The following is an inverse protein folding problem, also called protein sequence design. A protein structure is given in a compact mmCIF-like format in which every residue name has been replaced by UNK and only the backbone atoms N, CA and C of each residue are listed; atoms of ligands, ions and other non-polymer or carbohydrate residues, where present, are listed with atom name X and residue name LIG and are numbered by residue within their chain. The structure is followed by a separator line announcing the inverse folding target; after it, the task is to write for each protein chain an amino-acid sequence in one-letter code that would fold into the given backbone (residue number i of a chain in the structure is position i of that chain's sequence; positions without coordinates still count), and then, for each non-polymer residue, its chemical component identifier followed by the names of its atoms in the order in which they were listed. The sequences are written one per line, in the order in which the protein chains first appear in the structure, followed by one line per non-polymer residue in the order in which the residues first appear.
data_IF_373744394790
#
_entry.id   IF_373744394790
#
_cell.length_a   1.000
_cell.length_b   1.000
_cell.length_c   1.000
_cell.angle_alpha   90.00
_cell.angle_beta   90.00
_cell.angle_gamma   90.00
#
_symmetry.space_group_name_H-M   'P 1'
#
loop_
_entity.id
_entity.type
_entity.pdbx_description
1 polymer ?
#
# COMPACT_ATOMS: atom_id res chain seq x y z
N UNK A 1 -7.32 -14.78 9.56
CA UNK A 1 -6.67 -15.53 8.42
C UNK A 1 -7.38 -16.38 7.44
N UNK A 2 -8.41 -16.82 8.11
CA UNK A 2 -9.51 -17.47 7.45
C UNK A 2 -10.53 -16.79 6.19
N UNK A 3 -10.91 -15.53 6.86
CA UNK A 3 -11.71 -14.25 5.91
C UNK A 3 -10.94 -14.09 4.83
N UNK A 4 -9.53 -14.06 5.28
CA UNK A 4 -8.70 -13.50 4.02
C UNK A 4 -8.84 -14.42 2.91
N UNK A 5 -8.27 -15.73 3.20
CA UNK A 5 -8.32 -16.85 2.40
C UNK A 5 -9.36 -16.61 1.77
N UNK A 6 -10.75 -17.10 2.20
CA UNK A 6 -11.76 -17.12 1.44
C UNK A 6 -12.20 -15.51 0.57
N UNK A 7 -11.48 -14.81 1.20
CA UNK A 7 -11.94 -13.46 0.69
C UNK A 7 -11.01 -13.48 -0.68
N UNK A 8 -9.66 -14.04 -0.83
CA UNK A 8 -8.92 -14.11 -2.02
C UNK A 8 -9.60 -14.96 -3.06
N UNK A 9 -10.31 -15.96 -2.52
CA UNK A 9 -10.52 -17.08 -3.60
C UNK A 9 -12.26 -16.17 -3.94
N UNK A 10 -12.35 -15.84 -3.02
CA UNK A 10 -14.07 -15.26 -3.91
C UNK A 10 -13.78 -14.27 -4.90
N UNK A 11 -12.50 -13.23 -4.92
CA UNK A 11 -11.98 -12.49 -5.63
C UNK A 11 -11.81 -13.34 -7.07
N UNK A 12 -11.68 -14.42 -7.07
CA UNK A 12 -11.43 -14.83 -8.62
C UNK A 12 -12.79 -14.50 -9.65
N UNK A 13 -14.09 -14.90 -8.82
CA UNK A 13 -15.59 -14.56 -9.39
C UNK A 13 -16.69 -13.38 -9.15
N UNK A 14 -16.31 -13.10 -8.00
CA UNK A 14 -17.20 -11.63 -7.59
C UNK A 14 -17.51 -10.98 -7.98
N UNK A 15 -18.95 -9.86 -8.07
CA UNK A 15 -19.38 -9.10 -9.48
C UNK A 15 -18.24 -8.28 -9.27
N UNK A 16 -18.34 -7.25 -9.95
CA UNK A 16 -18.21 -5.97 -9.88
C UNK A 16 -19.04 -5.14 -8.86
N UNK A 17 -20.70 -5.42 -9.29
CA UNK A 17 -21.42 -4.84 -7.72
C UNK A 17 -21.90 -5.18 -7.04
N UNK A 18 -21.12 -6.69 -6.71
CA UNK A 18 -21.21 -7.19 -5.36
C UNK A 18 -19.64 -6.59 -4.54
N UNK A 19 -18.91 -6.69 -5.18
CA UNK A 19 -17.49 -6.29 -5.11
C UNK A 19 -17.64 -4.78 -4.26
N UNK A 20 -18.63 -3.77 -4.98
CA UNK A 20 -18.77 -2.42 -4.74
C UNK A 20 -19.68 -2.33 -3.21
N UNK A 21 -20.11 -3.76 -3.17
CA UNK A 21 -21.53 -3.74 -2.39
C UNK A 21 -20.49 -3.69 -0.71
N UNK A 22 -19.63 -4.89 -0.90
CA UNK A 22 -18.41 -5.08 -0.29
C UNK A 22 -17.67 -4.68 0.33
N UNK A 23 -17.09 -3.66 -0.46
CA UNK A 23 -15.98 -2.53 -0.08
C UNK A 23 -16.23 -1.19 -0.65
N UNK A 24 -16.41 -0.59 0.40
CA UNK A 24 -16.92 0.84 0.26
C UNK A 24 -15.72 1.74 0.46
N UNK A 25 -15.87 2.81 -0.40
CA UNK A 25 -14.74 3.85 -0.33
C UNK A 25 -15.71 5.04 0.69
N UNK A 26 -15.56 5.78 1.90
CA UNK A 26 -16.19 6.67 2.87
C UNK A 26 -15.52 8.00 2.63
N UNK A 27 -14.44 8.29 1.36
CA UNK A 27 -13.89 9.76 0.87
C UNK A 27 -13.23 9.55 0.33
N UNK A 28 -13.63 9.05 -1.17
CA UNK A 28 -13.12 8.97 -2.61
C UNK A 28 -12.38 10.47 -2.93
N UNK A 29 -13.19 11.17 -2.70
CA UNK A 29 -12.14 12.54 -2.86
C UNK A 29 -11.09 13.13 -2.52
N UNK A 30 -10.84 12.34 -1.49
CA UNK A 30 -9.13 12.60 -1.18
C UNK A 30 -8.45 11.83 -2.39
N UNK A 31 -8.59 10.76 -2.87
CA UNK A 31 -7.60 10.90 -4.17
C UNK A 31 -8.04 11.77 -4.99
N UNK A 32 -9.58 11.93 -5.64
CA UNK A 32 -9.55 13.11 -6.73
C UNK A 32 -9.04 14.39 -6.10
N UNK A 33 -9.10 14.95 -5.07
CA UNK A 33 -8.09 16.19 -4.91
C UNK A 33 -6.42 16.52 -5.44
N UNK A 34 -5.66 15.23 -5.32
CA UNK A 34 -4.61 14.55 -6.19
C UNK A 34 -4.52 14.76 -7.75
N UNK A 35 -5.30 14.28 -8.49
CA UNK A 35 -5.75 14.15 -9.57
C UNK A 35 -6.53 15.11 -10.04
N UNK A 36 -6.74 16.04 -9.73
CA UNK A 36 -7.47 17.36 -9.78
C UNK A 36 -6.01 18.46 -9.99
N UNK A 37 -5.00 18.01 -8.52
CA UNK A 37 -3.59 18.77 -8.17
C UNK A 37 -2.98 18.18 -9.58
N UNK A 38 -3.38 17.63 -10.82
CA UNK A 38 -2.77 16.67 -12.27
C UNK A 38 -1.30 16.43 -11.55
N UNK A 39 -1.21 15.48 -10.01
CA UNK A 39 -0.30 14.55 -9.51
C UNK A 39 -0.56 13.29 -9.72
N UNK A 40 0.69 12.43 -9.69
CA UNK A 40 0.44 11.06 -9.06
C UNK A 40 0.05 10.75 -7.95
N UNK A 41 -0.62 9.56 -7.23
CA UNK A 41 -1.18 9.07 -6.06
C UNK A 41 0.20 8.02 -5.72
N UNK A 42 1.24 8.27 -4.44
CA UNK A 42 1.39 7.63 -3.68
C UNK A 42 0.57 6.84 -2.71
N UNK A 43 -0.10 5.40 -3.26
CA UNK A 43 -0.98 5.05 -1.84
C UNK A 43 -0.27 4.00 -1.28
N UNK A 44 -0.01 4.80 0.17
CA UNK A 44 0.82 3.67 1.27
C UNK A 44 -0.26 2.80 1.93
N UNK A 45 0.04 1.43 1.77
CA UNK A 45 -0.55 0.54 2.24
C UNK A 45 0.17 -0.52 3.44
N UNK A 46 -0.99 -1.54 4.02
CA UNK A 46 -0.40 -2.14 5.12
C UNK A 46 -1.03 -3.57 4.37
N UNK A 47 -0.41 -5.24 5.44
CA UNK A 47 -1.28 -6.09 4.65
C UNK A 47 -2.55 -6.07 6.16
N UNK A 48 -3.35 -5.52 6.22
CA UNK A 48 -4.40 -5.18 6.88
C UNK A 48 -5.57 -5.13 6.69
N UNK A 49 -6.84 -6.52 6.95
CA UNK A 49 -8.15 -6.65 6.85
C UNK A 49 -8.23 -6.91 5.42
N UNK A 50 -8.99 -6.78 4.43
CA UNK A 50 -9.37 -6.95 3.16
C UNK A 50 -8.52 -6.07 1.99
N UNK A 51 -7.34 -5.91 2.10
CA UNK A 51 -6.38 -5.32 1.50
C UNK A 51 -6.09 -5.56 -0.10
N UNK A 52 -6.31 -6.80 -0.23
CA UNK A 52 -6.83 -6.83 -1.91
C UNK A 52 -7.37 -6.63 -2.60
N UNK A 53 -8.51 -6.53 -1.79
CA UNK A 53 -10.15 -5.56 -2.41
C UNK A 53 -9.43 -4.08 -2.67
N UNK A 54 -8.67 -3.71 -2.99
CA UNK A 54 -8.79 -2.58 -3.13
C UNK A 54 -8.31 -2.01 -4.61
N UNK A 55 -8.47 -3.04 -5.26
CA UNK A 55 -8.06 -3.02 -6.79
C UNK A 55 -9.56 -2.28 -7.30
N UNK A 56 -10.55 -2.48 -6.69
CA UNK A 56 -11.77 -2.25 -6.74
C UNK A 56 -12.05 -0.06 -6.95
N UNK A 57 -10.71 0.10 -6.80
CA UNK A 57 -10.74 2.00 -6.49
C UNK A 57 -10.75 2.10 -8.24
N UNK A 58 -9.95 1.02 -9.09
CA UNK A 58 -10.35 2.02 -10.57
C UNK A 58 -11.80 2.05 -11.09
N UNK A 59 -12.56 1.61 -10.45
CA UNK A 59 -13.89 1.60 -10.70
C UNK A 59 -14.87 3.38 -10.50
N UNK A 60 -13.59 3.75 -9.46
CA UNK A 60 -14.23 5.44 -8.68
C UNK A 60 -12.68 6.52 -9.16
N UNK A 61 -11.71 5.95 -10.03
CA UNK A 61 -10.96 7.50 -10.01
C UNK A 61 -10.53 7.27 -11.28
N UNK A 62 -9.99 8.47 -11.56
CA UNK A 62 -9.66 8.54 -13.51
C UNK A 62 -8.29 7.87 -13.52
N UNK A 63 -7.43 7.99 -12.65
CA UNK A 63 -5.82 7.18 -12.89
C UNK A 63 -6.46 5.83 -13.08
N UNK A 64 -5.02 5.62 -13.93
CA UNK A 64 -4.77 4.43 -14.21
C UNK A 64 -3.89 3.78 -12.67
N UNK A 65 -4.26 2.61 -12.32
CA UNK A 65 -4.14 1.98 -10.75
C UNK A 65 -2.86 1.19 -11.27
N UNK A 66 -1.49 1.16 -10.52
CA UNK A 66 -0.47 -0.07 -10.42
C UNK A 66 -0.12 -0.57 -9.31
N UNK A 67 0.10 -1.88 -9.17
CA UNK A 67 0.25 -2.27 -7.95
C UNK A 67 1.82 -2.71 -8.10
N UNK A 68 2.43 -2.55 -6.65
CA UNK A 68 4.03 -3.10 -6.84
C UNK A 68 3.41 -4.79 -6.43
N UNK A 69 4.46 -5.38 -7.02
CA UNK A 69 4.46 -7.07 -6.35
C UNK A 69 5.76 -7.40 -6.62
N UNK A 70 5.76 -8.27 -5.99
CA UNK A 70 7.18 -9.26 -6.07
C UNK A 70 6.64 -10.89 -7.02
N UNK A 71 7.15 -11.10 -7.89
CA UNK A 71 7.06 -12.29 -8.43
C UNK A 71 6.99 -13.09 -7.20
N UNK A 72 5.68 -14.55 -7.51
CA UNK A 72 5.55 -15.42 -6.87
C UNK A 72 6.26 -16.51 -7.96
N UNK A 73 7.37 -17.92 -6.88
CA UNK A 73 8.13 -18.33 -7.71
C UNK A 73 7.26 -19.84 -8.47
N UNK A 74 6.12 -20.16 -7.68
CA UNK A 74 4.99 -21.29 -8.40
C UNK A 74 4.30 -20.49 -9.62
N UNK A 75 4.40 -20.61 -11.06
CA UNK A 75 4.24 -19.33 -12.03
C UNK A 75 2.65 -20.20 -12.34
N UNK A 76 2.14 -21.23 -11.85
CA UNK A 76 0.45 -21.07 -11.61
C UNK A 76 -0.11 -19.71 -11.17
N UNK A 77 0.44 -20.09 -9.75
CA UNK A 77 -0.07 -19.32 -8.39
C UNK A 77 0.18 -17.96 -8.63
N UNK A 78 0.97 -17.53 -9.39
CA UNK A 78 1.43 -15.82 -9.63
C UNK A 78 0.56 -15.57 -10.85
N UNK A 79 0.76 -16.52 -11.59
CA UNK A 79 -0.50 -15.95 -12.86
C UNK A 79 -2.12 -16.15 -12.41
N UNK A 80 -2.43 -16.62 -11.39
CA UNK A 80 -3.54 -16.41 -10.35
C UNK A 80 -4.26 -15.21 -10.06
N UNK A 81 -2.88 -14.77 -8.99
CA UNK A 81 -2.89 -14.17 -8.55
C UNK A 81 -2.45 -12.38 -9.28
N UNK A 82 -1.89 -12.43 -10.33
CA UNK A 82 -1.80 -11.45 -11.32
C UNK A 82 -3.34 -11.36 -12.23
N UNK A 83 -3.95 -12.39 -12.49
CA UNK A 83 -5.38 -12.34 -13.30
C UNK A 83 -6.65 -11.95 -12.05
N UNK A 84 -6.29 -12.00 -10.15
CA UNK A 84 -7.17 -11.43 -9.40
C UNK A 84 -6.64 -9.73 -9.91
N UNK A 85 -5.85 -9.15 -9.79
CA UNK A 85 -5.30 -8.00 -8.96
C UNK A 85 -5.59 -7.29 -10.56
N UNK A 86 -5.09 -7.81 -11.32
CA UNK A 86 -5.61 -7.19 -13.12
C UNK A 86 -7.48 -6.60 -13.10
N UNK A 87 -7.83 -7.29 -12.50
CA UNK A 87 -9.57 -7.58 -12.87
C UNK A 87 -10.00 -6.28 -12.88
N UNK A 88 -9.59 -5.49 -12.72
CA UNK A 88 -10.57 -3.65 -12.57
C UNK A 88 -9.35 -3.21 -13.29
N UNK A 89 -8.76 -3.11 -14.06
CA UNK A 89 -7.84 -2.26 -14.77
C UNK A 89 -6.96 -1.92 -14.34
N UNK A 90 -6.07 -2.63 -12.97
CA UNK A 90 -5.21 -2.62 -12.48
C UNK A 90 -3.89 -3.10 -13.09
N UNK A 91 -2.88 -2.39 -13.20
CA UNK A 91 -1.34 -2.94 -13.66
C UNK A 91 -0.42 -3.23 -12.84
N UNK A 92 0.09 -4.40 -13.23
CA UNK A 92 1.07 -5.00 -11.97
C UNK A 92 2.36 -5.01 -12.55
N UNK A 93 3.40 -4.49 -11.35
CA UNK A 93 4.72 -3.77 -11.71
C UNK A 93 5.95 -4.49 -10.59
N UNK A 94 6.50 -5.16 -11.18
CA UNK A 94 7.29 -6.10 -10.45
C UNK A 94 8.31 -5.06 -9.59
N UNK A 95 9.00 -5.32 -8.50
CA UNK A 95 9.30 -4.85 -7.33
C UNK A 95 11.13 -4.18 -8.29
N UNK A 96 11.68 -5.08 -8.87
CA UNK A 96 12.71 -4.60 -9.54
C UNK A 96 12.35 -3.96 -10.89
N UNK A 97 11.23 -3.74 -11.49
CA UNK A 97 11.20 -2.58 -12.12
C UNK A 97 10.53 -1.45 -11.72
N UNK A 98 10.04 -1.23 -10.15
CA UNK A 98 9.19 0.04 -9.82
C UNK A 98 9.81 1.37 -10.09
N UNK A 99 11.41 0.95 -9.94
CA UNK A 99 12.03 2.86 -9.64
C UNK A 99 11.99 3.35 -11.63
N UNK A 100 12.04 2.15 -12.48
CA UNK A 100 12.69 2.71 -13.66
C UNK A 100 11.09 2.69 -14.25
N UNK A 101 10.38 2.22 -13.96
CA UNK A 101 8.91 2.56 -14.80
C UNK A 101 8.32 3.51 -13.80
N UNK A 102 8.73 4.31 -12.82
CA UNK A 102 7.67 5.09 -12.38
C UNK A 102 8.38 6.34 -12.76
N UNK A 103 9.47 6.44 -12.71
CA UNK A 103 10.51 7.39 -13.81
C UNK A 103 10.19 7.55 -15.35
N UNK A 104 9.75 6.53 -15.99
CA UNK A 104 9.38 6.72 -17.11
C UNK A 104 8.13 7.03 -17.15
N UNK A 105 7.01 6.64 -16.41
CA UNK A 105 5.74 7.52 -16.74
C UNK A 105 5.86 8.72 -15.77
N UNK A 106 7.02 9.08 -15.64
CA UNK A 106 7.04 10.78 -14.89
C UNK A 106 7.25 11.37 -15.75
N UNK A 107 8.61 10.87 -16.91
CA UNK A 107 8.82 11.62 -18.11
C UNK A 107 7.76 11.45 -18.90
N UNK A 108 7.24 10.31 -19.27
CA UNK A 108 5.63 10.46 -20.50
C UNK A 108 4.88 11.47 -20.24
N UNK A 109 4.99 12.17 -19.10
CA UNK A 109 3.83 12.43 -18.32
C UNK A 109 2.58 12.21 -17.93
N UNK A 110 2.86 10.59 -18.06
CA UNK A 110 1.62 9.85 -17.49
C UNK A 110 1.51 9.99 -16.02
N UNK A 111 0.01 10.24 -15.06
CA UNK A 111 -0.43 10.22 -14.36
C UNK A 111 -1.28 9.27 -13.67
N UNK A 112 -0.71 8.51 -12.76
CA UNK A 112 -0.93 7.35 -12.21
C UNK A 112 -1.20 7.18 -10.47
N UNK A 113 -1.81 6.21 -10.19
CA UNK A 113 -1.91 5.82 -8.65
C UNK A 113 -0.72 3.96 -8.60
N UNK A 114 -0.14 4.64 -7.28
CA UNK A 114 1.09 3.29 -7.08
C UNK A 114 0.91 3.22 -6.07
N UNK A 115 0.28 1.46 -6.06
CA UNK A 115 -0.07 1.04 -4.49
C UNK A 115 1.14 0.43 -4.05
N UNK A 116 1.61 0.91 -2.85
CA UNK A 116 3.10 0.39 -2.27
C UNK A 116 2.85 -0.53 -0.60
N UNK A 117 2.47 -2.00 -0.19
CA UNK A 117 2.89 -2.46 0.92
C UNK A 117 3.56 -2.27 1.57
N UNK A 118 4.08 -1.29 2.24
CA UNK A 118 5.25 -0.66 3.14
C UNK A 118 5.48 -1.10 4.66
N UNK A 119 4.69 -1.94 5.15
CA UNK A 119 4.30 -2.20 6.48
C UNK A 119 4.99 -3.54 7.21
N UNK A 120 5.87 -4.50 6.08
CA UNK A 120 6.73 -5.26 6.43
C UNK A 120 8.65 -4.89 6.19
N UNK A 121 9.43 -6.03 7.01
CA UNK A 121 10.68 -5.13 7.43
C UNK A 121 11.56 -5.73 5.88
N UNK A 122 12.27 -4.22 5.67
CA UNK A 122 13.17 -4.25 4.31
C UNK A 122 14.57 -5.78 4.57
N UNK A 123 15.32 -5.64 3.52
CA UNK A 123 16.31 -6.67 3.98
C UNK A 123 17.36 -5.73 4.90
N UNK A 124 18.34 -6.07 5.15
CA UNK A 124 19.62 -4.97 6.32
C UNK A 124 19.96 -4.38 5.65
N UNK A 125 20.73 -4.89 4.14
CA UNK A 125 21.61 -3.77 3.60
C UNK A 125 20.63 -3.20 2.56
N UNK A 126 19.19 -3.30 2.31
CA UNK A 126 18.47 -1.98 2.01
C UNK A 126 17.91 -1.14 2.68
N UNK A 127 18.21 -1.20 4.26
CA UNK A 127 17.97 -0.43 5.57
C UNK A 127 18.43 0.65 5.25
N UNK A 128 17.70 2.07 5.28
CA UNK A 128 18.08 3.24 5.64
C UNK A 128 17.62 4.31 6.68
N UNK A 129 16.29 3.65 6.99
CA UNK A 129 16.13 4.43 8.48
C UNK A 129 15.78 2.98 9.17
N UNK A 130 15.38 3.64 10.69
CA UNK A 130 14.76 2.81 11.76
C UNK A 130 13.63 3.53 12.47
N UNK A 131 12.45 2.86 13.12
CA UNK A 131 11.69 3.99 13.45
C UNK A 131 11.20 2.47 14.40
N UNK A 132 10.60 3.09 15.70
CA UNK A 132 9.55 2.42 16.34
C UNK A 132 8.68 1.92 16.00
N UNK A 133 8.01 0.41 16.29
CA UNK A 133 6.97 -0.02 15.62
C UNK A 133 6.49 -1.18 16.90
N UNK A 134 5.47 -0.65 17.78
CA UNK A 134 5.05 -1.33 19.07
C UNK A 134 5.87 -1.17 19.53
N UNK A 135 6.64 -0.12 20.42
CA UNK A 135 8.05 -0.04 21.45
C UNK A 135 9.19 -1.04 20.74
N UNK A 136 9.36 -0.84 19.63
CA UNK A 136 10.56 -1.90 19.56
C UNK A 136 10.98 -1.27 18.30
N UNK A 137 12.38 -1.03 18.10
CA UNK A 137 12.86 -0.58 17.27
C UNK A 137 13.27 -1.53 16.23
N UNK A 138 12.52 -1.04 14.80
CA UNK A 138 12.57 -1.64 13.53
C UNK A 138 12.94 -0.95 12.03
N UNK A 139 13.76 -2.06 11.22
CA UNK A 139 14.21 -1.48 10.25
C UNK A 139 12.79 -0.91 9.12
N UNK A 140 12.74 -0.12 8.62
CA UNK A 140 11.17 0.42 7.71
C UNK A 140 11.79 0.68 6.16
N UNK A 141 10.70 0.30 5.69
CA UNK A 141 10.87 0.50 4.14
C UNK A 141 10.89 1.95 3.40
N UNK A 142 11.53 2.88 3.24
CA UNK A 142 11.74 4.39 2.52
C UNK A 142 11.48 4.73 0.90
N UNK A 143 11.12 3.04 0.16
CA UNK A 143 10.81 3.51 -0.95
C UNK A 143 9.82 4.08 -1.75
N UNK A 144 9.08 4.27 -0.92
CA UNK A 144 7.73 5.09 -1.61
C UNK A 144 7.60 6.05 -0.81
N UNK A 145 7.96 6.79 0.04
CA UNK A 145 9.17 8.05 0.29
C UNK A 145 9.89 9.11 -0.75
N UNK A 146 10.69 7.90 -1.08
CA UNK A 146 11.63 8.28 -1.70
C UNK A 146 11.19 8.71 -2.67
N UNK A 147 10.76 7.75 -3.83
CA UNK A 147 9.63 8.02 -4.83
C UNK A 147 8.55 9.22 -5.18
N UNK A 148 7.75 9.23 -3.84
CA UNK A 148 7.34 10.55 -3.71
C UNK A 148 7.81 11.50 -3.78
N UNK A 149 8.60 12.26 -3.16
CA UNK A 149 9.55 13.40 -3.70
C UNK A 149 10.15 13.34 -4.77
N UNK A 150 10.88 12.89 -4.95
CA UNK A 150 11.78 12.62 -6.46
C UNK A 150 10.61 12.94 -7.60
N UNK A 151 9.55 12.15 -7.80
CA UNK A 151 8.84 12.32 -8.76
C UNK A 151 7.14 13.27 -8.47
N UNK A 152 7.74 14.10 -7.61
CA UNK A 152 6.29 14.86 -7.10
C UNK A 152 5.11 14.08 -7.39
N UNK A 153 4.62 13.29 -6.04
CA UNK A 153 3.40 13.03 -5.78
C UNK A 153 2.89 13.40 -4.81
N UNK A 154 1.65 12.95 -4.95
CA UNK A 154 0.77 13.10 -3.25
C UNK A 154 0.79 12.13 -2.95
N UNK A 155 0.52 11.71 -1.34
CA UNK A 155 0.95 10.51 -0.38
C UNK A 155 -0.68 10.27 0.41
N UNK A 156 -0.74 9.16 0.04
CA UNK A 156 -2.12 8.82 0.86
C UNK A 156 -2.11 7.42 1.23
N UNK A 157 -2.31 7.47 2.71
CA UNK A 157 -2.26 6.21 3.09
C UNK A 157 -3.96 5.30 3.29
N UNK A 158 -4.32 4.39 3.20
CA UNK A 158 -5.62 3.87 3.18
C UNK A 158 -5.96 2.99 4.31
N UNK A 159 -6.90 3.63 5.22
CA UNK A 159 -7.38 2.58 6.60
C UNK A 159 -8.80 1.39 6.04
N UNK A 160 -8.91 0.21 6.25
CA UNK A 160 -9.86 -0.35 6.51
C UNK A 160 -10.42 -0.96 7.31
N UNK A 161 -11.41 -1.04 7.53
CA UNK A 161 -12.36 -0.92 8.44
C UNK A 161 -13.17 -2.22 8.19
N UNK A 162 -13.54 -3.65 8.93
CA UNK A 162 -14.36 -4.42 9.26
C UNK A 162 -15.47 -4.23 9.42
N UNK A 163 -16.40 -4.11 8.44
CA UNK A 163 -18.21 -3.85 9.16
C UNK A 163 -18.39 -5.02 9.67
N UNK A 164 -18.87 -6.09 9.14
CA UNK A 164 -19.07 -7.13 9.35
C UNK A 164 -18.20 -8.37 8.52
N UNK A 165 -18.39 -9.30 8.19
CA UNK A 165 -17.44 -10.61 7.82
C UNK A 165 -17.71 -10.61 6.53
N UNK A 166 -17.15 -9.97 5.32
CA UNK A 166 -17.02 -10.01 4.06
C UNK A 166 -17.41 -8.53 3.79
N UNK A 167 -17.26 -7.63 4.47
CA UNK A 167 -17.85 -6.17 4.64
C UNK A 167 -16.81 -5.34 4.96
N UNK A 168 -16.75 -4.13 4.09
CA UNK A 168 -15.62 -3.54 4.09
C UNK A 168 -15.57 -1.84 4.11
N UNK A 169 -15.53 -1.08 4.78
CA UNK A 169 -15.23 0.35 4.59
C UNK A 169 -13.99 0.92 4.82
N UNK A 170 -13.19 1.38 3.57
CA UNK A 170 -12.12 2.00 3.55
C UNK A 170 -12.16 3.75 3.32
N UNK A 171 -10.94 4.34 3.76
CA UNK A 171 -10.97 5.88 4.27
C UNK A 171 -9.54 5.69 3.93
N UNK A 172 -9.11 7.07 3.22
CA UNK A 172 -7.93 7.40 2.98
C UNK A 172 -7.98 8.72 3.97
N UNK A 173 -6.80 8.53 4.47
CA UNK A 173 -5.89 9.66 5.15
C UNK A 173 -4.80 10.50 4.15
N UNK A 174 -5.17 11.26 3.41
CA UNK A 174 -3.95 12.36 2.69
C UNK A 174 -3.11 12.46 3.76
N UNK A 175 -1.63 12.09 3.54
CA UNK A 175 -0.28 12.48 4.15
C UNK A 175 -0.18 14.01 3.64
N UNK A 176 0.21 14.36 2.44
CA UNK A 176 0.75 15.12 1.87
C UNK A 176 0.31 15.35 0.72
N UNK A 177 -0.22 16.50 -0.39
CA UNK A 177 -0.16 16.89 -1.38
C UNK A 177 1.24 17.45 -2.57
N UNK A 178 2.03 17.32 -1.14
CA UNK A 178 3.77 18.12 -1.77
C UNK A 178 4.74 17.05 -0.97
N UNK A 179 5.21 15.78 -0.99
CA UNK A 179 6.01 15.26 -0.70
C UNK A 179 7.45 15.97 -0.54
N UNK A 180 7.91 16.79 -1.21
CA UNK A 180 9.36 17.81 -1.14
C UNK A 180 8.97 18.26 -0.41
N UNK A 181 8.05 18.28 0.25
CA UNK A 181 8.02 19.74 1.69
C UNK A 181 8.54 19.15 3.18
N UNK A 182 8.84 17.48 3.11
CA UNK A 182 8.80 16.73 3.99
C UNK A 182 10.12 16.57 4.37
N UNK A 183 11.02 16.42 5.52
CA UNK A 183 11.97 16.39 5.42
C UNK A 183 12.31 14.75 5.03
N UNK A 184 13.54 14.04 5.11
CA UNK A 184 13.36 12.73 5.05
C UNK A 184 13.09 11.73 6.10
N UNK A 185 12.48 10.73 5.58
CA UNK A 185 11.66 9.97 6.46
C UNK A 185 10.48 10.14 6.86
N UNK A 186 10.25 11.37 7.03
CA UNK A 186 8.79 11.91 7.74
C UNK A 186 7.85 11.41 7.30
N UNK A 187 7.96 11.44 5.88
CA UNK A 187 6.53 11.14 5.35
C UNK A 187 6.40 9.21 5.75
N UNK A 188 7.63 8.30 5.92
CA UNK A 188 7.77 7.23 6.13
C UNK A 188 6.96 6.75 7.83
N UNK A 189 7.93 7.77 8.87
CA UNK A 189 7.37 7.91 9.87
C UNK A 189 5.83 7.90 10.30
N UNK A 190 5.48 8.78 9.51
CA UNK A 190 3.67 8.98 9.46
C UNK A 190 3.08 8.02 9.45
N UNK A 191 2.96 7.18 8.26
CA UNK A 191 2.89 6.35 8.17
C UNK A 191 2.80 4.81 8.86
N UNK A 192 3.92 4.87 9.06
CA UNK A 192 4.34 4.06 10.81
C UNK A 192 3.22 4.64 12.22
N UNK A 193 3.42 5.73 12.17
CA UNK A 193 2.69 5.75 13.36
C UNK A 193 0.78 5.91 13.00
N UNK A 194 0.53 6.06 11.70
CA UNK A 194 -1.05 5.68 11.12
C UNK A 194 -0.81 4.48 11.41
N UNK A 195 -0.23 2.91 10.85
CA UNK A 195 -0.10 2.06 11.08
C UNK A 195 -0.49 1.63 12.16
N UNK A 196 0.12 1.69 12.96
CA UNK A 196 0.24 1.55 14.48
C UNK A 196 -1.54 2.01 14.88
N UNK A 197 -2.09 2.94 14.81
CA UNK A 197 -3.04 3.41 15.10
C UNK A 197 -4.23 2.60 14.83
N UNK A 198 -4.12 2.17 13.60
CA UNK A 198 -4.96 1.02 12.97
C UNK A 198 -4.78 0.24 13.33
N UNK A 199 -3.55 -0.52 13.74
CA UNK A 199 -3.35 -2.29 14.45
C UNK A 199 -4.17 -1.87 15.97
N UNK A 200 -3.82 -1.33 16.89
CA UNK A 200 -3.81 -0.98 17.83
C UNK A 200 -5.81 -1.09 17.81
N UNK A 201 -6.61 -0.25 17.02
CA UNK A 201 -8.01 -0.33 17.15
C UNK A 201 -8.57 -2.29 16.46
N UNK A 202 -7.99 -2.44 16.22
CA UNK A 202 -8.61 -3.78 15.80
C UNK A 202 -6.87 -4.99 15.32
N UNK A 203 -6.48 -5.35 16.38
CA UNK A 203 -5.31 -6.04 16.25
C UNK A 203 -5.46 -7.69 15.35
N UNK A 204 -6.62 -7.70 15.01
CA UNK A 204 -6.66 -9.60 14.84
C UNK A 204 -6.75 -9.36 13.57
N UNK A 205 -6.83 -8.15 12.63
CA UNK A 205 -6.61 -7.66 11.31
C UNK A 205 -5.56 -7.64 10.78
N UNK A 206 -4.35 -7.19 11.63
CA UNK A 206 -3.32 -7.53 11.03
C UNK A 206 -2.50 -8.94 10.42
N UNK A 207 -1.49 -8.56 9.63
CA UNK A 207 -0.80 -9.85 9.20
C UNK A 207 0.13 -10.11 9.73
N UNK A 208 -0.10 -10.47 10.69
CA UNK A 208 1.01 -11.25 12.30
C UNK A 208 1.95 -11.95 11.24
N UNK A 209 1.63 -12.87 10.56
CA UNK A 209 2.26 -13.99 10.06
C UNK A 209 3.71 -13.41 9.45
N UNK A 210 4.43 -12.31 9.34
CA UNK A 210 5.40 -11.62 8.83
C UNK A 210 6.31 -11.38 10.28
N UNK A 211 7.61 -11.94 9.96
CA UNK A 211 8.10 -11.79 11.57
C UNK A 211 8.78 -10.32 11.14
N UNK A 212 7.84 -9.79 11.88
CA UNK A 212 8.15 -7.76 11.96
C UNK A 212 9.59 -7.69 12.32
N UNK A 213 9.63 -8.04 13.64
CA UNK A 213 11.17 -7.65 14.73
C UNK A 213 12.24 -8.90 14.28
N UNK A 214 12.32 -9.32 13.54
CA UNK A 214 13.23 -10.30 12.80
C UNK A 214 14.85 -9.50 13.08
N UNK A 215 14.63 -8.04 12.90
CA UNK A 215 15.88 -7.60 12.91
C UNK A 215 16.42 -6.90 14.35
N UNK A 216 15.59 -6.79 15.29
CA UNK A 216 15.45 -5.64 16.02
C UNK A 216 16.44 -5.81 17.11
N UNK A 217 17.60 -6.72 16.97
CA UNK A 217 19.22 -6.45 17.63
C UNK A 217 19.93 -6.35 16.58
N UNK A 218 19.18 -5.76 15.28
CA UNK A 218 20.88 -5.28 14.46
C UNK A 218 20.51 -3.91 14.22
N UNK A 219 20.03 -3.15 15.41
CA UNK A 219 19.95 -1.62 15.32
C UNK A 219 20.88 -1.27 15.37
N UNK A 220 21.80 -0.55 14.51
CA UNK A 220 23.01 0.58 14.30
C UNK A 220 22.88 1.14 15.40
N UNK A 221 24.43 1.81 15.44
CA UNK A 221 24.63 2.83 16.69
C UNK A 221 24.16 4.12 16.56
N UNK A 222 23.92 4.49 15.53
CA UNK A 222 23.64 5.87 14.97
C UNK A 222 21.77 5.81 15.04
N UNK A 223 21.17 5.05 15.53
CA UNK A 223 19.71 4.48 15.57
C UNK A 223 19.34 4.35 17.36
N UNK A 224 20.37 3.69 18.13
CA UNK A 224 20.10 3.66 19.36
C UNK A 224 19.81 4.65 20.74
#
# INVERSE_FOLDING_TARGET
MCDMLIESIKSISISESEMKRRFKFTNIEEIHKIEKANKSVMLMCAHYGSWEWIFIIQKHVNHNGYAIYKRIENKYFDRLVRKIRARYNTYLITNKETMSTLRQHKADGIKAIYGFLSDQSPKIESTYHWKEFMNIKVPVHTGAEKLSKELDMGVVFFKTKKVKRGYYETTFKTITLNSSEYDDYQITDMFISYLEELINEAPEYYLWTHKRWKHKDKVPKDFQ
#
